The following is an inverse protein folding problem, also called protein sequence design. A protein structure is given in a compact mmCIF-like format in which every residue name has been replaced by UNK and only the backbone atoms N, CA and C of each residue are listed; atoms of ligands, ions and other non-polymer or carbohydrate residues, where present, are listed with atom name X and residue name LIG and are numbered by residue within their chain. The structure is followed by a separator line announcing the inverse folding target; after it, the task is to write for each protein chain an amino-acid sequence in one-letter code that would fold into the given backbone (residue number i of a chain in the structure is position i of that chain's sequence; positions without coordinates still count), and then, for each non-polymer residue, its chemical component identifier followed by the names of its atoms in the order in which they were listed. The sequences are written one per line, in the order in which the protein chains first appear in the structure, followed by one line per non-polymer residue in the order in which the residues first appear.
data_IF_042293088335
#
_entry.id   IF_042293088335
#
_cell.length_a   1.000
_cell.length_b   1.000
_cell.length_c   1.000
_cell.angle_alpha   90.00
_cell.angle_beta   90.00
_cell.angle_gamma   90.00
#
_symmetry.space_group_name_H-M   'P 1'
#
loop_
_entity.id
_entity.type
_entity.pdbx_description
1 polymer ?
#
# COMPACT_ATOMS: atom_id res chain seq x y z
N UNK A 1 -42.20 12.41 -56.35
CA UNK A 1 -42.59 11.98 -55.01
C UNK A 1 -41.35 11.37 -54.17
N UNK A 2 -40.63 12.24 -52.92
CA UNK A 2 -39.30 11.57 -52.73
C UNK A 2 -39.00 10.08 -52.46
N UNK A 3 -38.14 9.39 -53.02
CA UNK A 3 -38.15 8.19 -52.56
C UNK A 3 -36.93 7.84 -51.15
N UNK A 4 -36.79 6.98 -50.59
CA UNK A 4 -36.02 6.23 -49.46
C UNK A 4 -34.26 6.57 -49.48
N UNK A 5 -33.74 6.94 -48.88
CA UNK A 5 -33.04 5.80 -48.01
C UNK A 5 -31.53 6.72 -47.09
N UNK A 6 -31.38 6.55 -46.16
CA UNK A 6 -30.38 6.78 -45.30
C UNK A 6 -28.66 5.97 -45.54
N UNK A 7 -27.77 7.13 -45.15
CA UNK A 7 -26.06 6.71 -45.34
C UNK A 7 -25.63 7.94 -45.38
N UNK A 8 -24.06 8.46 -44.96
CA UNK A 8 -23.25 7.60 -44.46
C UNK A 8 -22.26 7.87 -43.09
N UNK A 9 -21.54 6.79 -42.53
CA UNK A 9 -20.42 6.86 -41.73
C UNK A 9 -19.43 8.47 -41.91
N UNK A 10 -19.42 8.44 -40.31
CA UNK A 10 -17.65 8.34 -40.45
C UNK A 10 -17.34 9.17 -39.04
N UNK A 11 -16.32 8.63 -38.11
CA UNK A 11 -15.43 9.96 -37.06
C UNK A 11 -13.95 8.43 -36.83
N UNK A 12 -13.80 8.74 -37.76
CA UNK A 12 -11.83 7.89 -37.39
C UNK A 12 -11.27 8.81 -36.49
N UNK A 13 -10.44 8.14 -35.08
CA UNK A 13 -9.85 8.73 -34.41
C UNK A 13 -8.64 8.76 -35.01
N UNK A 14 -7.65 9.54 -35.88
CA UNK A 14 -6.42 9.32 -35.87
C UNK A 14 -5.42 8.84 -35.23
N UNK A 15 -5.06 7.65 -35.22
CA UNK A 15 -3.99 6.69 -34.91
C UNK A 15 -2.88 8.43 -34.16
N UNK A 16 -2.67 8.86 -34.49
CA UNK A 16 -1.98 9.66 -33.98
C UNK A 16 -2.12 10.84 -32.91
N UNK A 17 -3.61 10.78 -32.30
CA UNK A 17 -4.10 11.03 -31.04
C UNK A 17 -3.23 10.49 -29.65
N UNK A 18 -2.97 9.39 -30.32
CA UNK A 18 -2.47 8.23 -28.67
C UNK A 18 -1.02 8.21 -29.29
N UNK A 19 -0.58 9.07 -30.03
CA UNK A 19 1.12 9.01 -29.87
C UNK A 19 1.55 10.82 -29.64
N UNK A 20 0.48 11.53 -28.75
CA UNK A 20 0.86 12.65 -28.70
C UNK A 20 0.87 12.90 -27.05
N UNK A 21 0.11 11.86 -26.79
CA UNK A 21 0.14 11.92 -24.90
C UNK A 21 1.19 11.14 -24.46
N UNK A 22 1.96 10.39 -25.53
CA UNK A 22 2.78 9.41 -25.54
C UNK A 22 4.23 9.82 -25.40
N UNK A 23 4.64 11.15 -25.75
CA UNK A 23 5.64 12.12 -26.03
C UNK A 23 6.15 12.48 -24.47
N UNK A 24 7.10 11.89 -23.40
CA UNK A 24 8.06 12.94 -22.52
C UNK A 24 7.74 14.25 -22.49
N UNK A 25 7.08 15.63 -22.07
CA UNK A 25 7.15 16.48 -21.79
C UNK A 25 6.70 16.32 -20.47
N UNK A 26 8.17 16.76 -19.14
CA UNK A 26 7.77 16.78 -17.89
C UNK A 26 6.48 17.15 -17.55
N UNK A 27 6.65 16.72 -16.27
CA UNK A 27 5.37 16.45 -15.36
C UNK A 27 4.15 15.14 -15.61
N UNK A 28 4.84 13.93 -15.12
CA UNK A 28 4.10 13.23 -14.67
C UNK A 28 3.60 12.95 -13.62
N UNK A 29 2.36 13.79 -13.01
CA UNK A 29 1.82 13.90 -11.76
C UNK A 29 2.09 12.70 -11.26
N UNK A 30 3.08 12.24 -10.45
CA UNK A 30 2.65 11.29 -9.06
C UNK A 30 1.39 11.16 -8.76
N UNK A 31 0.60 10.21 -8.32
CA UNK A 31 0.04 10.33 -7.20
C UNK A 31 0.37 11.51 -5.96
N UNK A 32 0.21 12.43 -5.55
CA UNK A 32 0.70 13.08 -4.61
C UNK A 32 0.87 12.64 -3.68
N UNK A 33 2.24 12.34 -3.41
CA UNK A 33 2.96 12.65 -2.12
C UNK A 33 2.76 13.61 -1.59
N UNK A 34 1.12 13.53 -0.76
CA UNK A 34 0.83 14.68 -0.03
C UNK A 34 1.96 15.48 0.84
N UNK A 35 2.78 16.32 0.60
CA UNK A 35 4.02 16.81 1.11
C UNK A 35 3.27 16.90 2.81
N UNK A 36 3.37 15.72 3.80
CA UNK A 36 3.04 16.10 4.78
C UNK A 36 4.15 16.97 5.82
N UNK A 37 4.93 17.58 5.51
CA UNK A 37 6.46 18.02 5.82
C UNK A 37 5.12 19.06 6.21
N UNK A 38 4.31 19.77 5.49
CA UNK A 38 3.90 21.28 5.62
C UNK A 38 2.13 20.95 6.73
N UNK A 39 1.79 19.84 7.22
CA UNK A 39 0.15 19.80 7.81
C UNK A 39 0.29 20.96 8.64
N UNK A 40 1.54 20.99 9.35
CA UNK A 40 1.92 21.59 10.66
C UNK A 40 1.77 22.88 10.33
N UNK A 41 1.91 23.41 9.28
CA UNK A 41 2.19 24.56 8.63
C UNK A 41 0.71 25.13 7.93
N UNK A 42 -0.19 24.26 7.62
CA UNK A 42 -1.47 23.92 6.93
C UNK A 42 -2.69 24.03 7.94
N UNK A 43 -2.16 24.02 9.24
CA UNK A 43 -3.15 24.46 10.23
C UNK A 43 -2.74 26.18 10.68
N UNK A 44 -2.74 26.88 10.00
CA UNK A 44 -2.58 28.22 9.63
C UNK A 44 -4.16 28.38 9.75
N UNK A 45 -4.96 29.27 10.65
CA UNK A 45 -6.26 29.57 10.53
C UNK A 45 -6.72 30.60 9.32
N UNK A 46 -7.81 29.91 9.11
CA UNK A 46 -8.67 31.19 8.36
C UNK A 46 -9.72 31.58 8.61
N UNK A 47 -10.47 33.01 9.06
CA UNK A 47 -11.79 33.48 10.03
C UNK A 47 -13.27 32.79 9.10
N UNK A 48 -13.06 31.95 8.28
CA UNK A 48 -14.89 31.92 7.84
C UNK A 48 -15.11 30.54 7.05
N UNK A 49 -14.72 29.65 8.07
CA UNK A 49 -15.18 28.24 8.06
C UNK A 49 -16.54 28.48 9.23
N UNK A 50 -17.65 28.73 8.92
CA UNK A 50 -18.36 28.49 9.48
C UNK A 50 -19.90 27.35 9.06
N UNK A 51 -19.68 26.28 9.33
CA UNK A 51 -20.28 25.41 9.18
C UNK A 51 -22.02 24.65 9.39
N UNK A 52 -23.09 25.11 8.96
CA UNK A 52 -24.10 24.97 9.74
C UNK A 52 -24.37 23.08 9.10
N UNK A 53 -24.79 22.07 10.26
CA UNK A 53 -25.12 21.03 10.13
C UNK A 53 -26.48 20.94 9.84
N UNK A 54 -26.87 19.73 8.69
CA UNK A 54 -28.24 19.70 8.29
C UNK A 54 -29.54 18.44 9.48
N UNK A 55 -29.98 19.11 9.82
CA UNK A 55 -30.91 19.15 10.76
C UNK A 55 -31.87 17.66 10.97
N UNK A 56 -31.53 16.33 10.12
CA UNK A 56 -32.47 15.52 9.97
C UNK A 56 -31.44 13.90 10.47
N UNK A 57 -31.07 13.79 11.58
CA UNK A 57 -31.20 12.93 12.14
C UNK A 57 -31.24 12.83 13.58
N UNK A 58 -32.66 12.74 14.11
CA UNK A 58 -33.17 12.26 15.80
C UNK A 58 -33.84 11.30 15.61
N UNK A 59 -33.28 10.19 16.67
CA UNK A 59 -34.02 9.38 17.10
C UNK A 59 -33.89 7.85 16.67
N UNK A 60 -32.68 6.86 16.87
CA UNK A 60 -32.86 5.94 16.68
C UNK A 60 -31.97 4.88 18.60
N UNK A 61 -32.72 4.27 19.56
CA UNK A 61 -32.02 4.53 20.97
C UNK A 61 -31.37 3.43 20.59
N UNK A 62 -29.84 3.48 20.79
CA UNK A 62 -28.64 2.43 20.83
C UNK A 62 -28.69 1.88 22.09
N UNK A 63 -28.98 0.45 22.44
CA UNK A 63 -28.09 -0.10 24.33
C UNK A 63 -27.03 0.86 24.25
N UNK A 64 -26.63 1.23 25.65
CA UNK A 64 -26.27 1.32 26.64
C UNK A 64 -24.56 0.57 26.27
N UNK A 65 -24.02 0.72 25.37
CA UNK A 65 -22.76 0.10 24.80
C UNK A 65 -21.09 1.26 25.21
N UNK A 66 -20.84 1.48 26.71
CA UNK A 66 -20.44 2.51 27.39
C UNK A 66 -19.20 3.04 26.02
N UNK A 67 -19.50 4.58 25.35
CA UNK A 67 -18.83 5.32 24.42
C UNK A 67 -17.50 5.39 25.35
N UNK A 68 -16.29 5.16 24.27
CA UNK A 68 -15.27 5.74 25.32
C UNK A 68 -15.48 6.88 25.36
N UNK A 69 -15.00 7.36 26.64
CA UNK A 69 -15.38 9.00 27.32
C UNK A 69 -13.91 8.97 27.33
N UNK A 70 -13.65 10.34 26.69
CA UNK A 70 -12.05 10.60 26.81
C UNK A 70 -12.49 11.28 28.02
N UNK A 71 -11.36 11.48 28.98
CA UNK A 71 -11.78 12.28 30.44
C UNK A 71 -11.59 13.46 29.91
N UNK A 72 -13.08 14.51 30.30
CA UNK A 72 -12.77 16.19 30.44
C UNK A 72 -11.62 16.87 30.93
N UNK A 73 -10.94 15.91 31.99
CA UNK A 73 -9.61 16.39 32.99
C UNK A 73 -8.80 15.38 33.06
N UNK A 74 -7.39 15.02 32.82
CA UNK A 74 -6.62 14.38 33.09
C UNK A 74 -6.20 14.97 34.58
N UNK A 75 -6.03 14.10 35.47
CA UNK A 75 -5.43 14.57 36.85
C UNK A 75 -3.94 15.19 36.33
N UNK A 76 -3.44 16.46 36.42
CA UNK A 76 -1.87 16.51 36.76
C UNK A 76 -1.64 16.36 37.92
N UNK A 77 -0.62 14.95 37.34
CA UNK A 77 0.08 14.38 38.39
C UNK A 77 1.48 14.84 38.37
N UNK A 78 1.87 15.30 40.25
CA UNK A 78 3.26 16.03 40.31
C UNK A 78 4.23 15.84 39.65
N UNK A 79 4.70 14.55 39.06
CA UNK A 79 4.83 13.74 37.85
C UNK A 79 4.61 13.53 36.81
N UNK A 80 4.69 13.86 35.68
CA UNK A 80 4.21 13.81 34.42
C UNK A 80 4.90 12.00 34.35
N UNK A 81 4.18 11.49 33.50
CA UNK A 81 4.67 10.05 32.84
C UNK A 81 5.55 10.15 31.57
N UNK A 82 5.83 9.19 31.17
CA UNK A 82 6.78 9.53 30.08
C UNK A 82 5.90 9.90 28.80
N UNK A 83 4.64 9.77 28.86
CA UNK A 83 3.87 9.80 27.62
C UNK A 83 3.68 11.18 27.44
N UNK A 84 3.44 11.99 29.06
CA UNK A 84 3.60 13.28 29.14
C UNK A 84 4.51 14.25 29.09
N UNK A 85 5.76 13.70 29.02
CA UNK A 85 6.89 14.39 29.02
C UNK A 85 7.27 14.97 27.99
N UNK A 86 8.02 16.53 28.09
CA UNK A 86 8.28 17.49 26.79
C UNK A 86 9.15 16.82 26.35
N UNK A 87 10.11 16.03 26.46
CA UNK A 87 11.56 15.26 26.35
C UNK A 87 11.63 14.21 27.17
N UNK A 88 12.02 13.33 26.17
CA UNK A 88 11.97 11.74 26.36
C UNK A 88 13.37 11.30 25.84
N UNK A 89 14.48 12.02 26.00
CA UNK A 89 15.65 11.39 25.15
C UNK A 89 16.31 11.13 26.64
N UNK A 90 15.75 11.12 27.77
CA UNK A 90 16.50 10.56 29.14
C UNK A 90 15.78 9.06 29.41
N UNK A 91 15.04 8.73 28.67
CA UNK A 91 14.40 7.26 28.79
C UNK A 91 14.98 6.65 26.90
N UNK A 92 15.65 7.60 26.26
CA UNK A 92 15.81 6.89 25.15
C UNK A 92 17.49 6.15 24.89
N UNK A 93 17.52 4.80 24.24
CA UNK A 93 18.99 4.45 23.52
C UNK A 93 19.44 5.21 22.62
N UNK A 94 19.96 6.42 22.41
CA UNK A 94 20.52 7.00 21.09
C UNK A 94 21.73 6.64 21.14
N UNK A 95 22.37 6.37 19.40
CA UNK A 95 23.77 6.27 18.73
C UNK A 95 24.59 7.22 18.98
N UNK A 96 26.05 6.49 19.48
CA UNK A 96 27.09 7.73 19.91
C UNK A 96 27.19 8.37 19.16
N UNK A 97 27.19 10.00 19.18
CA UNK A 97 28.24 10.99 18.22
C UNK A 97 29.80 10.77 17.68
N UNK A 98 29.44 9.66 16.75
CA UNK A 98 31.06 9.57 15.93
C UNK A 98 30.85 10.39 14.89
N UNK A 99 32.14 11.35 14.74
CA UNK A 99 32.69 12.55 13.45
C UNK A 99 31.59 12.23 12.60
N UNK A 100 30.93 11.14 12.30
CA UNK A 100 29.85 11.68 10.77
C UNK A 100 28.87 10.94 10.72
N UNK A 101 28.32 11.10 12.03
CA UNK A 101 26.93 10.69 12.19
C UNK A 101 25.76 12.01 12.17
N UNK A 102 24.79 11.53 11.81
CA UNK A 102 23.33 12.22 11.20
C UNK A 102 22.85 12.12 12.59
N UNK A 103 21.81 13.29 13.01
CA UNK A 103 21.13 13.60 13.85
C UNK A 103 20.13 12.45 15.11
N UNK A 104 20.89 12.25 16.37
CA UNK A 104 20.11 11.61 17.42
C UNK A 104 19.14 10.13 16.68
N UNK A 105 20.12 9.64 16.43
CA UNK A 105 19.26 8.06 16.11
C UNK A 105 18.89 7.42 17.38
N UNK A 106 17.38 7.01 17.24
CA UNK A 106 16.98 6.20 18.56
C UNK A 106 16.92 4.83 18.33
N UNK A 107 17.64 3.82 19.35
CA UNK A 107 18.45 2.90 18.90
C UNK A 107 17.08 1.74 19.48
N UNK A 108 16.51 2.42 20.82
CA UNK A 108 15.71 1.73 21.61
C UNK A 108 15.04 2.74 23.14
N UNK A 109 14.12 2.15 23.34
CA UNK A 109 13.42 2.72 24.27
C UNK A 109 11.83 2.48 24.77
N UNK A 110 11.49 2.18 26.31
CA UNK A 110 10.50 1.80 26.09
C UNK A 110 9.39 2.47 25.31
N UNK A 111 8.23 1.96 25.33
CA UNK A 111 7.05 1.85 24.32
C UNK A 111 6.34 3.65 24.11
N UNK A 112 6.02 4.07 25.39
CA UNK A 112 5.50 5.11 25.38
C UNK A 112 6.93 6.58 25.44
N UNK A 113 7.90 6.09 25.56
CA UNK A 113 8.94 7.00 24.74
C UNK A 113 9.21 7.14 23.55
N UNK A 114 9.19 5.97 23.08
CA UNK A 114 9.12 5.53 21.37
C UNK A 114 7.95 6.87 20.87
N UNK A 115 6.27 6.23 21.17
CA UNK A 115 5.52 7.64 20.87
C UNK A 115 5.79 9.02 21.29
N UNK A 116 6.22 9.07 22.41
CA UNK A 116 6.19 10.29 22.87
C UNK A 116 7.45 11.32 21.71
N UNK A 117 8.35 10.66 21.21
CA UNK A 117 9.36 10.98 20.22
C UNK A 117 9.13 10.78 19.61
N UNK A 118 8.14 10.40 18.78
CA UNK A 118 7.33 10.82 17.17
C UNK A 118 6.52 12.15 17.35
N UNK A 119 6.41 12.19 18.74
CA UNK A 119 5.77 13.58 17.92
C UNK A 119 6.55 14.89 18.38
N UNK A 120 8.07 15.02 19.45
CA UNK A 120 8.62 15.96 19.58
C UNK A 120 9.31 16.33 18.24
N UNK A 121 9.74 17.67 18.28
CA UNK A 121 10.34 18.04 17.03
C UNK A 121 11.90 17.55 16.95
N UNK A 122 12.58 17.12 18.25
CA UNK A 122 13.85 16.02 18.31
C UNK A 122 13.65 14.83 16.90
N UNK A 123 12.49 14.50 17.12
CA UNK A 123 12.50 13.54 16.03
C UNK A 123 11.91 13.59 14.69
N UNK A 124 13.40 13.56 14.06
CA UNK A 124 13.70 13.79 12.69
C UNK A 124 11.90 12.89 11.88
N UNK A 125 12.02 13.48 10.48
CA UNK A 125 11.23 13.13 9.96
C UNK A 125 11.31 11.79 9.54
N UNK A 126 12.33 11.60 9.34
CA UNK A 126 12.33 9.85 9.31
C UNK A 126 12.00 8.80 10.05
N UNK A 127 12.26 9.28 11.72
CA UNK A 127 11.85 8.96 12.64
C UNK A 127 10.64 8.32 12.63
N UNK A 128 9.83 9.60 12.24
CA UNK A 128 8.36 9.56 11.97
C UNK A 128 8.04 8.35 11.22
N UNK A 129 8.46 8.60 10.04
CA UNK A 129 7.84 7.59 9.09
C UNK A 129 8.15 6.42 9.38
N UNK A 130 9.60 5.92 9.95
CA UNK A 130 10.22 4.61 10.25
C UNK A 130 8.53 3.80 11.37
N UNK A 131 8.62 4.89 12.74
CA UNK A 131 7.46 4.74 13.48
C UNK A 131 6.47 4.73 12.95
N UNK A 132 6.10 5.50 12.22
CA UNK A 132 4.41 5.09 11.73
C UNK A 132 4.27 3.61 10.49
N UNK A 133 5.22 3.48 9.69
CA UNK A 133 5.32 2.08 9.17
C UNK A 133 5.39 1.01 9.91
N UNK A 134 6.41 1.14 11.29
CA UNK A 134 6.53 -0.30 11.89
C UNK A 134 6.01 -0.15 13.25
N UNK A 135 5.13 0.64 14.16
CA UNK A 135 4.74 0.80 15.16
C UNK A 135 3.65 -0.40 15.52
N UNK A 136 3.40 -1.20 14.72
CA UNK A 136 2.13 -2.56 14.39
C UNK A 136 3.35 -3.51 15.70
N UNK A 137 4.46 -3.41 15.46
CA UNK A 137 5.46 -4.43 16.13
C UNK A 137 5.12 -4.13 17.25
N UNK A 138 5.18 -3.42 18.04
CA UNK A 138 5.15 -2.76 19.54
C UNK A 138 3.62 -2.04 19.94
N UNK A 139 2.81 -1.55 19.45
CA UNK A 139 1.29 -1.42 19.51
C UNK A 139 0.44 -1.81 18.54
N UNK A 140 -0.89 -1.69 19.10
CA UNK A 140 -2.06 -1.79 18.25
C UNK A 140 -2.38 -0.33 17.82
N UNK A 141 -3.07 -0.16 17.06
CA UNK A 141 -3.81 0.99 16.35
C UNK A 141 -4.18 1.21 17.40
N UNK A 142 -5.40 0.76 17.92
CA UNK A 142 -6.69 1.20 19.22
C UNK A 142 -5.63 1.94 20.20
N UNK A 143 -4.48 1.11 20.67
CA UNK A 143 -3.66 1.00 21.72
C UNK A 143 -3.05 2.81 21.09
N UNK A 144 -2.39 2.58 20.05
CA UNK A 144 -1.50 3.74 19.74
C UNK A 144 -2.64 5.12 19.72
N UNK A 145 -2.99 4.88 19.13
CA UNK A 145 -4.48 6.08 18.74
C UNK A 145 -4.55 6.51 20.49
N UNK A 146 -5.11 5.65 20.93
CA UNK A 146 -5.49 6.19 22.55
C UNK A 146 -4.64 6.71 23.42
N UNK A 147 -3.33 6.44 23.10
CA UNK A 147 -2.05 6.99 23.77
C UNK A 147 -1.56 8.72 23.12
N UNK A 148 -1.90 8.04 22.07
CA UNK A 148 -1.97 9.75 21.34
C UNK A 148 -2.92 10.76 21.50
N UNK A 149 -4.22 10.55 21.54
CA UNK A 149 -5.26 11.28 22.46
C UNK A 149 -5.02 11.59 23.53
N UNK A 150 -4.65 10.46 25.12
CA UNK A 150 -3.95 11.23 25.69
C UNK A 150 -2.51 12.11 26.15
N UNK A 151 -2.24 12.15 24.84
CA UNK A 151 -0.74 13.12 25.04
C UNK A 151 -1.26 13.97 24.42
N UNK A 152 -1.82 14.58 23.63
CA UNK A 152 -2.82 15.54 23.08
C UNK A 152 -3.25 16.06 24.11
N UNK A 153 -3.69 15.47 24.69
CA UNK A 153 -5.53 16.15 25.80
C UNK A 153 -4.52 16.68 26.81
N UNK A 154 -3.21 16.14 27.21
CA UNK A 154 -2.39 16.44 28.37
C UNK A 154 -1.90 17.37 27.75
N UNK A 155 -1.27 18.13 27.14
CA UNK A 155 -0.58 18.94 26.30
C UNK A 155 -1.13 20.49 26.05
N UNK A 156 -2.32 19.75 25.85
CA UNK A 156 -3.09 21.05 25.49
C UNK A 156 -3.69 22.39 26.68
N UNK A 157 -3.30 21.18 28.12
CA UNK A 157 -2.90 21.84 29.44
C UNK A 157 -1.93 22.77 29.54
N UNK A 158 -1.19 22.95 28.84
CA UNK A 158 0.14 23.35 28.96
C UNK A 158 0.04 25.06 28.36
N UNK A 159 0.16 26.12 28.67
CA UNK A 159 -0.07 27.42 28.49
C UNK A 159 1.45 27.84 27.60
N UNK A 160 2.20 26.95 27.68
CA UNK A 160 3.77 27.52 27.40
C UNK A 160 3.97 26.97 25.52
N UNK A 161 4.30 27.74 25.26
CA UNK A 161 4.83 27.66 23.20
C UNK A 161 5.04 26.33 23.41
N UNK A 162 6.21 25.15 23.91
CA UNK A 162 6.63 24.10 23.53
C UNK A 162 5.44 22.56 23.85
N UNK A 163 4.30 23.29 24.91
CA UNK A 163 3.40 22.44 24.65
C UNK A 163 2.32 22.77 23.76
N UNK A 164 2.06 24.06 23.11
CA UNK A 164 1.14 24.33 22.34
C UNK A 164 1.21 23.64 21.24
N UNK A 165 3.07 23.87 21.00
CA UNK A 165 3.65 23.26 19.58
C UNK A 165 3.76 21.57 19.65
N UNK A 166 4.12 21.27 20.75
CA UNK A 166 3.96 19.46 20.97
C UNK A 166 2.75 19.11 20.62
N UNK A 167 0.89 19.52 21.54
CA UNK A 167 0.08 19.19 21.09
C UNK A 167 -0.22 19.37 18.94
N UNK A 168 0.06 20.56 18.80
CA UNK A 168 0.09 20.27 17.22
C UNK A 168 1.12 19.16 16.60
N UNK A 169 1.96 18.71 16.73
CA UNK A 169 2.46 17.42 16.62
C UNK A 169 2.14 16.44 16.91
N UNK A 170 1.40 16.33 18.20
CA UNK A 170 1.02 14.64 18.85
C UNK A 170 -0.44 14.85 17.93
N UNK A 171 -0.79 15.74 17.60
CA UNK A 171 -2.31 15.84 16.55
C UNK A 171 -2.13 15.51 15.32
N UNK A 172 -1.01 15.66 14.44
CA UNK A 172 -0.02 15.81 13.56
C UNK A 172 0.23 13.75 12.78
N UNK A 173 0.34 13.37 13.88
CA UNK A 173 0.96 11.75 14.15
C UNK A 173 -0.62 11.25 14.15
N UNK A 174 -1.27 11.86 15.45
CA UNK A 174 -2.40 10.84 15.02
C UNK A 174 -3.77 10.78 13.33
N UNK A 175 -3.68 12.42 13.23
CA UNK A 175 -4.30 11.80 11.69
C UNK A 175 -3.14 11.32 10.37
N UNK A 176 -2.06 11.15 10.56
CA UNK A 176 -1.24 9.99 10.40
C UNK A 176 -1.08 8.28 10.37
N UNK A 177 -1.35 8.62 11.45
CA UNK A 177 -1.92 7.02 11.63
C UNK A 177 -3.16 6.63 11.64
N UNK A 178 -4.32 7.85 11.52
CA UNK A 178 -5.49 7.47 10.93
C UNK A 178 -5.73 7.46 8.91
N UNK A 179 -4.58 7.73 8.42
CA UNK A 179 -4.51 8.24 7.19
C UNK A 179 -4.22 6.89 6.71
N UNK A 180 -3.22 6.24 7.77
CA UNK A 180 -2.45 4.54 7.80
C UNK A 180 -3.19 3.82 7.85
N UNK A 181 -4.24 3.37 8.06
CA UNK A 181 -5.38 2.52 9.10
C UNK A 181 -5.63 1.35 8.36
N UNK A 182 -4.79 -0.09 8.15
CA UNK A 182 -5.65 -0.97 6.88
C UNK A 182 -6.77 -1.36 7.19
N UNK A 183 -7.47 -2.26 6.16
CA UNK A 183 -8.58 -2.16 6.14
C UNK A 183 -9.06 -3.19 7.75
N UNK A 184 -8.49 -4.45 7.60
CA UNK A 184 -7.54 -5.04 8.69
C UNK A 184 -8.35 -4.44 10.45
N UNK A 185 -7.77 -3.21 10.40
CA UNK A 185 -8.01 -2.60 11.42
C UNK A 185 -8.83 -1.73 12.38
N UNK A 186 -9.52 -1.31 10.96
CA UNK A 186 -11.10 -0.41 11.27
C UNK A 186 -12.13 -1.55 11.54
N UNK A 187 -11.98 -2.04 12.90
CA UNK A 187 -12.97 -2.68 14.09
C UNK A 187 -13.64 -1.53 14.34
N UNK A 188 -14.86 -2.00 14.95
CA UNK A 188 -16.05 -1.09 15.58
C UNK A 188 -15.03 -0.55 17.09
N UNK A 189 -14.08 -0.76 17.69
CA UNK A 189 -13.66 -0.16 18.57
C UNK A 189 -12.61 1.10 18.42
N UNK A 190 -11.80 0.73 17.51
CA UNK A 190 -11.17 1.85 16.83
C UNK A 190 -12.06 2.74 16.53
N UNK A 191 -13.07 2.51 15.73
CA UNK A 191 -13.94 3.57 14.79
C UNK A 191 -14.75 4.56 16.23
N UNK A 192 -14.77 3.96 16.90
CA UNK A 192 -15.85 4.53 18.14
C UNK A 192 -14.96 5.48 18.82
N UNK A 193 -13.58 4.89 19.49
CA UNK A 193 -12.20 6.15 20.01
C UNK A 193 -11.96 7.30 19.10
N UNK A 194 -12.03 6.90 17.78
CA UNK A 194 -11.42 7.83 16.66
C UNK A 194 -12.86 9.09 16.54
N UNK A 195 -14.08 8.84 16.43
CA UNK A 195 -15.58 9.45 16.41
C UNK A 195 -15.50 10.03 17.52
N UNK A 196 -15.33 9.52 19.14
CA UNK A 196 -15.44 10.22 20.36
C UNK A 196 -14.16 10.85 20.42
N UNK A 197 -13.20 10.80 19.83
CA UNK A 197 -12.12 12.04 20.04
C UNK A 197 -12.27 13.23 19.19
N UNK A 198 -13.42 12.80 17.96
CA UNK A 198 -13.71 13.98 16.98
C UNK A 198 -14.71 14.36 17.66
N UNK A 199 -15.64 14.18 18.25
CA UNK A 199 -16.52 14.93 18.94
C UNK A 199 -16.29 15.77 19.86
N UNK A 200 -15.27 14.86 20.91
CA UNK A 200 -14.26 15.82 21.75
C UNK A 200 -13.44 17.14 21.35
N UNK A 201 -12.74 16.93 19.91
CA UNK A 201 -12.55 17.67 18.58
C UNK A 201 -13.77 19.51 19.07
N UNK A 202 -15.07 18.94 18.61
CA UNK A 202 -15.95 19.81 18.13
C UNK A 202 -16.56 20.47 19.81
N UNK A 203 -16.72 19.45 20.52
CA UNK A 203 -17.14 20.20 22.01
C UNK A 203 -15.96 21.03 22.58
N UNK A 204 -14.65 21.32 22.08
CA UNK A 204 -13.48 21.42 22.42
C UNK A 204 -13.36 23.20 21.84
N UNK A 205 -14.27 23.41 20.72
CA UNK A 205 -14.21 24.31 19.81
C UNK A 205 -13.27 24.23 18.41
N UNK A 206 -12.35 22.77 18.14
CA UNK A 206 -11.03 22.95 17.06
C UNK A 206 -12.09 21.99 16.10
N UNK A 207 -12.65 22.80 15.29
CA UNK A 207 -13.23 22.45 14.74
C UNK A 207 -12.85 22.32 13.41
N UNK A 208 -11.48 22.69 12.73
CA UNK A 208 -10.72 22.19 12.10
C UNK A 208 -9.61 20.99 12.43
N UNK A 209 -9.30 20.73 13.42
CA UNK A 209 -9.08 18.96 13.79
C UNK A 209 -9.92 18.14 13.43
N UNK A 210 -11.20 18.11 13.91
CA UNK A 210 -12.33 17.97 13.61
C UNK A 210 -12.51 17.50 12.34
N UNK A 211 -12.45 18.39 11.50
CA UNK A 211 -13.26 18.07 9.86
C UNK A 211 -11.51 17.64 9.20
N UNK A 212 -10.37 17.37 9.48
CA UNK A 212 -9.33 16.97 9.03
C UNK A 212 -9.33 15.79 9.44
N UNK A 213 -9.63 15.56 10.78
CA UNK A 213 -9.75 13.91 11.02
C UNK A 213 -10.52 13.21 10.77
N UNK A 214 -11.82 13.58 10.64
CA UNK A 214 -13.07 12.94 10.35
C UNK A 214 -12.93 12.56 8.91
N UNK A 215 -12.38 13.98 7.49
CA UNK A 215 -12.21 13.47 6.84
C UNK A 215 -11.53 12.15 6.18
N UNK A 216 -10.26 12.11 6.85
CA UNK A 216 -9.26 10.87 6.45
C UNK A 216 -10.01 9.81 7.26
N UNK A 217 -10.83 9.44 8.57
CA UNK A 217 -11.34 8.42 8.66
C UNK A 217 -12.00 8.03 7.75
N UNK A 218 -13.17 8.54 7.37
CA UNK A 218 -14.37 8.69 5.91
C UNK A 218 -13.64 8.01 5.44
N UNK A 219 -12.39 8.73 4.82
CA UNK A 219 -11.88 8.05 3.05
C UNK A 219 -11.13 6.27 3.42
N UNK A 220 -10.82 6.06 4.72
CA UNK A 220 -10.42 5.09 5.07
C UNK A 220 -11.73 4.03 5.31
N UNK A 221 -12.77 4.30 5.46
CA UNK A 221 -14.28 3.58 5.79
C UNK A 221 -14.74 3.11 4.31
N UNK A 222 -14.78 4.36 3.11
CA UNK A 222 -14.94 4.66 2.09
C UNK A 222 -14.07 3.23 0.91
N UNK A 223 -13.08 3.48 1.24
CA UNK A 223 -11.99 2.59 0.90
C UNK A 223 -12.34 1.40 0.96
N UNK A 224 -12.73 1.05 2.11
CA UNK A 224 -12.77 -0.37 2.38
C UNK A 224 -14.47 -1.02 1.95
N UNK A 225 -14.93 -0.05 1.82
CA UNK A 225 -16.52 -0.50 1.43
C UNK A 225 -16.37 -0.46 -0.17
N UNK A 226 -15.32 0.01 -0.88
CA UNK A 226 -15.37 -0.04 -1.97
C UNK A 226 -14.67 -1.39 -2.70
N UNK A 227 -13.50 -1.78 -2.05
CA UNK A 227 -12.79 -3.02 -2.11
C UNK A 227 -13.88 -4.09 -2.16
N UNK A 228 -14.38 -4.51 -0.89
CA UNK A 228 -15.40 -5.09 -0.68
C UNK A 228 -16.56 -4.97 -1.61
N UNK A 229 -17.17 -4.17 -2.62
CA UNK A 229 -18.20 -4.41 -3.30
C UNK A 229 -17.49 -4.43 -4.85
N UNK A 230 -16.08 -4.12 -5.20
CA UNK A 230 -15.43 -4.94 -6.59
C UNK A 230 -15.46 -6.15 -5.99
N UNK A 231 -14.67 -6.99 -5.48
CA UNK A 231 -14.96 -8.20 -4.83
C UNK A 231 -15.91 -9.35 -5.30
N UNK A 232 -17.12 -8.35 -5.40
CA UNK A 232 -18.39 -9.00 -4.94
C UNK A 232 -19.34 -9.12 -6.37
N UNK A 233 -18.78 -7.74 -6.86
CA UNK A 233 -18.87 -7.32 -8.63
C UNK A 233 -18.13 -8.77 -9.36
N UNK A 234 -16.94 -8.63 -9.34
CA UNK A 234 -16.10 -9.70 -10.13
C UNK A 234 -16.70 -11.23 -9.82
N UNK A 235 -17.24 -11.69 -8.63
CA UNK A 235 -18.03 -12.24 -8.46
C UNK A 235 -19.43 -12.67 -9.17
N UNK A 236 -19.82 -11.78 -9.63
CA UNK A 236 -21.25 -11.27 -10.26
C UNK A 236 -21.18 -11.46 -11.41
N UNK A 237 -20.38 -11.18 -12.21
CA UNK A 237 -20.46 -11.07 -13.74
C UNK A 237 -20.87 -12.90 -14.21
N UNK A 238 -21.68 -13.64 -13.16
CA UNK A 238 -22.53 -15.12 -13.87
C UNK A 238 -23.53 -14.72 -14.89
N UNK A 239 -23.97 -13.38 -15.19
CA UNK A 239 -25.42 -13.13 -16.02
C UNK A 239 -25.37 -11.85 -17.71
N UNK A 240 -23.98 -12.17 -17.99
CA UNK A 240 -23.99 -11.22 -19.19
C UNK A 240 -23.61 -12.24 -20.17
N UNK A 241 -24.63 -12.89 -20.89
CA UNK A 241 -24.55 -13.97 -22.17
C UNK A 241 -22.87 -14.30 -22.77
N UNK A 242 -22.50 -16.05 -22.65
CA UNK A 242 -21.65 -16.15 -22.53
C UNK A 242 -21.63 -16.14 -24.86
N UNK A 243 -20.61 -15.19 -24.91
CA UNK A 243 -20.10 -14.90 -26.05
C UNK A 243 -18.61 -16.19 -25.68
N UNK A 244 -19.33 -17.36 -26.08
CA UNK A 244 -18.04 -18.34 -26.09
C UNK A 244 -16.87 -17.57 -26.86
N UNK A 245 -15.51 -17.30 -25.95
CA UNK A 245 -14.55 -16.49 -26.65
C UNK A 245 -14.15 -17.72 -27.12
N UNK A 246 -13.88 -17.87 -28.51
CA UNK A 246 -13.15 -18.49 -29.23
C UNK A 246 -11.78 -18.87 -28.72
N UNK A 247 -11.33 -19.89 -28.49
CA UNK A 247 -10.14 -20.04 -27.66
C UNK A 247 -9.13 -20.01 -28.14
N UNK A 248 -8.19 -18.70 -27.93
CA UNK A 248 -7.73 -18.04 -28.74
C UNK A 248 -6.15 -18.69 -28.01
N UNK A 249 -5.19 -19.70 -28.68
CA UNK A 249 -3.77 -19.52 -28.27
C UNK A 249 -2.92 -18.34 -27.92
N UNK A 250 -2.34 -18.93 -27.39
CA UNK A 250 -0.89 -17.84 -26.65
C UNK A 250 0.19 -17.42 -27.88
N UNK A 251 -0.02 -18.32 -29.30
CA UNK A 251 0.36 -17.80 -30.21
C UNK A 251 0.02 -16.90 -31.17
N UNK A 252 -1.23 -16.15 -30.86
CA UNK A 252 -1.75 -15.31 -31.64
C UNK A 252 -0.91 -14.39 -31.38
N UNK A 253 -0.90 -13.46 -29.60
CA UNK A 253 -0.31 -12.92 -29.18
C UNK A 253 0.92 -12.54 -29.65
N UNK A 254 1.41 -11.11 -29.66
CA UNK A 254 3.19 -11.00 -29.85
C UNK A 254 3.57 -11.20 -28.25
N UNK A 255 4.75 -11.81 -28.06
CA UNK A 255 5.44 -11.92 -27.03
C UNK A 255 5.37 -10.21 -26.02
N UNK A 256 5.69 -8.97 -26.56
CA UNK A 256 5.52 -8.37 -26.25
C UNK A 256 4.12 -7.79 -25.44
N UNK A 257 3.18 -8.02 -25.85
CA UNK A 257 1.95 -7.51 -25.36
C UNK A 257 1.20 -8.40 -24.35
N UNK A 258 1.88 -9.72 -24.42
CA UNK A 258 1.63 -10.74 -23.51
C UNK A 258 2.45 -10.22 -22.08
N UNK A 259 3.61 -10.02 -22.27
CA UNK A 259 4.64 -9.41 -20.82
C UNK A 259 3.94 -8.17 -20.58
N UNK A 260 3.49 -7.26 -21.60
CA UNK A 260 2.61 -6.27 -21.14
C UNK A 260 1.50 -5.77 -20.44
N UNK A 261 0.65 -7.30 -20.53
CA UNK A 261 -0.70 -7.34 -19.79
C UNK A 261 -0.04 -8.27 -18.32
N UNK A 262 0.68 -8.99 -18.70
CA UNK A 262 1.62 -9.97 -17.36
C UNK A 262 1.87 -8.61 -16.37
N UNK A 263 2.63 -7.84 -16.91
CA UNK A 263 3.38 -6.49 -15.90
C UNK A 263 2.15 -5.45 -15.47
N UNK A 264 1.26 -5.31 -16.34
CA UNK A 264 0.36 -4.56 -15.80
C UNK A 264 -0.93 -5.42 -14.50
N UNK A 265 -0.93 -6.38 -14.70
CA UNK A 265 -1.63 -7.22 -13.95
C UNK A 265 -0.80 -7.36 -12.70
N UNK A 266 0.48 -7.72 -12.49
CA UNK A 266 1.83 -7.66 -11.91
C UNK A 266 1.33 -6.36 -10.52
N UNK A 267 1.65 -5.16 -11.52
CA UNK A 267 1.81 -3.67 -10.73
C UNK A 267 0.50 -4.01 -10.19
N UNK A 268 -0.84 -4.27 -10.55
CA UNK A 268 -1.58 -3.90 -9.67
C UNK A 268 -2.09 -4.51 -8.70
N UNK A 269 -1.98 -5.80 -8.43
CA UNK A 269 -1.64 -6.31 -7.43
C UNK A 269 -0.52 -6.23 -6.16
N UNK A 270 0.56 -5.59 -6.95
CA UNK A 270 1.87 -5.18 -6.29
C UNK A 270 1.47 -3.50 -5.42
N UNK A 271 0.79 -3.09 -6.32
CA UNK A 271 0.57 -1.22 -5.89
C UNK A 271 -0.61 -1.32 -4.25
N UNK A 272 -1.42 -2.60 -3.92
CA UNK A 272 -2.17 -2.49 -3.02
C UNK A 272 -1.40 -3.15 -1.73
N UNK A 273 -0.67 -3.60 -2.06
CA UNK A 273 0.39 -4.34 -1.03
C UNK A 273 0.62 -3.15 0.35
N UNK A 274 0.07 -2.96 1.44
CA UNK A 274 0.22 -2.50 2.24
C UNK A 274 1.49 -2.58 3.12
N UNK A 275 2.42 -1.77 3.81
CA UNK A 275 3.73 -1.80 4.37
C UNK A 275 3.24 -3.09 5.87
N UNK A 276 2.36 -2.66 6.42
CA UNK A 276 1.53 -3.16 7.68
C UNK A 276 1.13 -5.02 7.51
N UNK A 277 0.91 -4.90 6.31
CA UNK A 277 0.85 -6.54 5.26
C UNK A 277 1.92 -7.63 5.88
N UNK A 278 2.83 -6.72 5.03
CA UNK A 278 4.32 -7.32 5.54
C UNK A 278 4.96 -7.39 6.64
N UNK A 279 4.51 -6.76 7.60
CA UNK A 279 5.11 -7.05 9.00
C UNK A 279 4.30 -7.97 9.94
N UNK A 280 2.61 -8.15 9.47
CA UNK A 280 2.34 -9.35 10.35
C UNK A 280 2.34 -10.24 9.42
N UNK A 281 2.68 -10.50 8.30
CA UNK A 281 3.40 -11.40 7.57
C UNK A 281 4.59 -12.10 8.29
N UNK A 282 5.47 -10.84 8.70
CA UNK A 282 6.69 -11.49 8.76
C UNK A 282 6.83 -12.25 10.29
N UNK A 283 6.16 -11.89 11.07
CA UNK A 283 5.95 -11.73 12.70
C UNK A 283 4.72 -13.46 12.77
N UNK A 284 3.15 -13.40 11.81
CA UNK A 284 2.50 -14.65 12.24
C UNK A 284 2.10 -15.40 11.25
N UNK A 285 2.76 -14.78 9.91
CA UNK A 285 2.14 -15.40 8.48
C UNK A 285 0.52 -15.53 8.19
N UNK A 286 0.00 -14.19 9.10
CA UNK A 286 -1.81 -14.19 8.62
C UNK A 286 -2.24 -13.92 7.66
N UNK A 287 -2.72 -14.91 6.89
CA UNK A 287 -3.53 -15.07 5.71
C UNK A 287 -4.69 -13.67 5.78
N UNK A 288 -5.34 -13.84 6.54
CA UNK A 288 -6.48 -12.68 6.74
C UNK A 288 -6.06 -11.33 7.03
N UNK A 289 -4.62 -10.70 7.44
CA UNK A 289 -4.09 -9.29 7.97
C UNK A 289 -3.40 -9.48 6.98
N UNK A 290 -3.15 -10.01 6.02
CA UNK A 290 -2.37 -9.85 4.57
C UNK A 290 -3.01 -10.40 3.27
N UNK A 291 -4.39 -9.72 3.15
CA UNK A 291 -5.27 -9.99 1.77
C UNK A 291 -4.11 -10.07 0.19
N UNK A 292 -3.31 -8.84 0.53
CA UNK A 292 -3.03 -7.81 -0.72
C UNK A 292 -1.98 -9.19 -1.22
N UNK A 293 -0.96 -9.12 -0.10
CA UNK A 293 0.33 -9.89 -0.24
C UNK A 293 -0.13 -11.41 -0.83
N UNK A 294 -0.81 -12.14 -0.26
CA UNK A 294 -1.51 -13.23 -0.05
C UNK A 294 -1.98 -13.09 -1.68
N UNK A 295 -2.37 -12.44 -2.26
CA UNK A 295 -3.37 -12.14 -3.50
C UNK A 295 -2.54 -11.97 -4.72
N UNK A 296 -1.25 -11.49 -4.60
CA UNK A 296 0.08 -11.06 -5.22
C UNK A 296 0.93 -12.75 -5.41
N UNK A 297 0.91 -13.21 -4.29
CA UNK A 297 1.93 -14.50 -4.14
C UNK A 297 0.99 -16.01 -4.93
N UNK A 298 -0.22 -15.76 -4.63
CA UNK A 298 -1.20 -16.58 -5.57
C UNK A 298 -0.89 -16.15 -7.10
N UNK A 299 -1.10 -14.99 -7.36
CA UNK A 299 -1.00 -14.40 -8.90
C UNK A 299 -0.20 -14.95 -9.44
N UNK A 300 1.08 -14.90 -9.07
CA UNK A 300 2.59 -15.81 -9.28
C UNK A 300 2.60 -17.24 -9.36
N UNK A 301 2.05 -17.56 -8.51
CA UNK A 301 1.52 -19.14 -8.41
C UNK A 301 0.97 -19.57 -9.54
N UNK A 302 -0.54 -18.77 -9.50
CA UNK A 302 -1.05 -19.38 -11.23
C UNK A 302 -0.23 -19.07 -12.30
N UNK A 303 0.60 -17.95 -12.25
CA UNK A 303 1.06 -17.90 -13.96
C UNK A 303 1.52 -19.10 -13.74
N UNK A 304 2.87 -19.11 -12.37
CA UNK A 304 3.47 -20.44 -12.81
C UNK A 304 2.87 -22.17 -12.97
N UNK A 305 1.65 -22.52 -12.44
CA UNK A 305 0.79 -23.64 -13.01
C UNK A 305 0.52 -23.24 -14.50
N UNK A 306 -0.20 -21.97 -14.85
CA UNK A 306 -0.23 -22.11 -16.39
C UNK A 306 0.73 -22.16 -17.13
N UNK A 307 1.73 -21.44 -16.80
CA UNK A 307 2.82 -21.95 -18.25
C UNK A 307 3.18 -22.75 -18.00
N UNK A 308 3.10 -23.87 -17.09
CA UNK A 308 3.31 -25.12 -16.43
C UNK A 308 2.27 -26.41 -17.57
N UNK A 309 0.91 -26.42 -17.63
CA UNK A 309 0.25 -26.78 -17.95
C UNK A 309 0.19 -26.36 -19.87
N UNK A 310 0.45 -25.34 -20.07
CA UNK A 310 0.70 -24.98 -21.28
C UNK A 310 1.59 -25.79 -22.34
N UNK A 311 2.83 -25.80 -21.41
CA UNK A 311 3.95 -26.71 -22.00
C UNK A 311 3.92 -28.17 -22.32
N UNK A 312 3.46 -28.87 -20.80
CA UNK A 312 3.01 -30.09 -20.83
C UNK A 312 1.94 -30.93 -21.05
N UNK A 313 0.83 -30.17 -21.70
CA UNK A 313 -0.56 -30.55 -22.26
C UNK A 313 -0.43 -30.54 -23.62
N UNK A 314 0.46 -30.56 -24.88
CA UNK A 314 0.68 -30.77 -25.77
C UNK A 314 1.34 -32.24 -26.08
N UNK A 315 0.75 -33.01 -27.13
CA UNK A 315 1.60 -34.76 -27.04
C UNK A 315 2.41 -34.55 -27.52
N UNK A 316 2.48 -34.01 -28.79
CA UNK A 316 3.48 -33.45 -29.58
C UNK A 316 5.09 -32.94 -29.18
N UNK A 317 6.18 -33.57 -29.26
CA UNK A 317 7.43 -32.78 -28.37
C UNK A 317 7.69 -31.40 -29.41
N UNK A 318 7.88 -31.29 -31.17
CA UNK A 318 7.77 -29.94 -31.49
C UNK A 318 6.74 -28.80 -30.84
N UNK A 319 5.24 -29.14 -30.70
CA UNK A 319 4.34 -28.06 -30.04
C UNK A 319 4.70 -27.75 -28.65
N UNK A 320 5.78 -28.48 -27.88
CA UNK A 320 6.02 -28.35 -26.56
C UNK A 320 6.89 -27.14 -26.62
N UNK A 321 8.67 -27.66 -27.42
CA UNK A 321 9.62 -26.97 -27.61
C UNK A 321 8.65 -25.27 -28.32
N UNK A 322 7.68 -25.10 -28.89
CA UNK A 322 6.81 -23.76 -29.33
C UNK A 322 6.59 -23.22 -28.30
N UNK A 323 6.09 -23.65 -27.36
CA UNK A 323 5.62 -23.42 -26.26
C UNK A 323 6.60 -22.82 -25.40
N UNK A 324 7.35 -23.47 -24.67
CA UNK A 324 8.73 -22.88 -24.26
C UNK A 324 9.43 -21.86 -25.02
N UNK A 325 9.40 -22.05 -26.14
CA UNK A 325 10.54 -21.34 -26.71
C UNK A 325 9.48 -19.43 -26.69
N UNK A 326 8.21 -19.58 -27.07
CA UNK A 326 7.09 -18.63 -26.34
C UNK A 326 7.07 -17.84 -24.89
N UNK A 327 7.21 -18.92 -24.36
CA UNK A 327 7.45 -18.09 -22.80
C UNK A 327 9.17 -17.69 -22.64
N UNK A 328 10.26 -18.06 -23.17
CA UNK A 328 11.60 -17.34 -23.11
C UNK A 328 11.60 -16.01 -23.88
N UNK A 329 10.61 -16.07 -24.97
CA UNK A 329 10.72 -14.97 -25.69
C UNK A 329 9.58 -13.77 -24.73
N UNK A 330 8.77 -14.10 -24.05
CA UNK A 330 7.67 -13.52 -22.82
C UNK A 330 8.90 -13.03 -21.57
N UNK A 331 9.64 -13.94 -21.50
CA UNK A 331 10.59 -13.80 -19.99
C UNK A 331 11.60 -12.75 -20.45
N UNK A 332 12.40 -12.91 -21.54
CA UNK A 332 13.22 -11.57 -22.51
C UNK A 332 12.51 -10.12 -21.73
N UNK A 333 11.24 -9.85 -22.64
CA UNK A 333 10.29 -8.67 -22.58
C UNK A 333 9.77 -8.43 -21.21
N UNK A 334 9.60 -9.60 -20.33
CA UNK A 334 9.53 -9.16 -18.80
C UNK A 334 11.40 -8.61 -18.15
N UNK A 335 12.18 -8.53 -18.20
CA UNK A 335 13.17 -8.90 -18.41
C UNK A 335 13.58 -7.03 -18.75
N UNK A 336 13.34 -6.57 -19.67
CA UNK A 336 13.64 -5.28 -20.21
C UNK A 336 12.54 -4.32 -19.79
N UNK A 337 11.36 -5.14 -19.26
CA UNK A 337 10.07 -4.04 -18.51
C UNK A 337 10.60 -3.86 -17.00
N UNK A 338 11.57 -4.39 -16.75
CA UNK A 338 11.56 -4.49 -14.94
C UNK A 338 10.67 -5.22 -14.26
N UNK A 339 10.02 -6.37 -14.60
CA UNK A 339 9.24 -7.42 -13.97
C UNK A 339 9.95 -8.51 -13.65
N UNK A 340 10.27 -8.75 -12.44
CA UNK A 340 11.25 -9.96 -11.99
C UNK A 340 9.90 -10.93 -11.46
N UNK A 341 8.79 -10.01 -11.34
CA UNK A 341 7.90 -11.15 -10.19
C UNK A 341 7.21 -12.35 -11.57
N UNK A 342 6.88 -12.30 -12.56
CA UNK A 342 6.14 -12.60 -13.60
C UNK A 342 7.37 -13.05 -14.48
N UNK A 343 8.43 -13.08 -14.56
CA UNK A 343 9.73 -13.39 -15.34
C UNK A 343 10.29 -14.53 -14.21
N UNK A 344 10.63 -14.78 -13.09
CA UNK A 344 10.94 -15.82 -12.48
C UNK A 344 9.49 -16.67 -11.74
N UNK A 345 8.11 -16.53 -12.17
CA UNK A 345 6.89 -17.35 -12.16
C UNK A 345 7.14 -18.05 -13.58
N UNK A 346 7.21 -17.55 -14.10
CA UNK A 346 7.55 -18.20 -15.74
C UNK A 346 8.96 -19.17 -16.04
N UNK A 347 10.06 -18.59 -15.32
CA UNK A 347 11.13 -19.33 -14.79
C UNK A 347 10.98 -20.73 -14.11
N UNK A 348 10.02 -20.38 -12.78
CA UNK A 348 10.66 -21.44 -11.81
C UNK A 348 8.90 -22.43 -12.75
N UNK A 349 8.31 -22.47 -13.83
CA UNK A 349 7.45 -23.13 -14.21
C UNK A 349 8.38 -24.03 -15.13
N UNK A 350 9.12 -23.22 -15.91
CA UNK A 350 10.09 -23.71 -17.03
C UNK A 350 11.32 -24.91 -16.54
N UNK A 351 12.17 -24.49 -15.25
CA UNK A 351 12.46 -25.35 -14.76
C UNK A 351 12.23 -26.00 -13.60
N UNK A 352 10.66 -26.52 -13.22
CA UNK A 352 10.13 -27.02 -12.41
C UNK A 352 10.30 -28.97 -13.24
N UNK A 353 10.57 -29.87 -11.99
CA UNK A 353 10.50 -31.41 -12.24
C UNK A 353 10.18 -31.78 -13.22
N UNK A 354 8.66 -31.69 -13.41
CA UNK A 354 8.01 -32.01 -14.36
C UNK A 354 8.09 -31.62 -15.97
N UNK A 355 8.91 -30.06 -15.92
CA UNK A 355 9.04 -29.56 -17.26
C UNK A 355 10.32 -30.30 -17.56
N UNK A 356 11.86 -30.16 -16.92
CA UNK A 356 12.83 -30.93 -17.02
C UNK A 356 13.15 -31.72 -17.26
N UNK A 357 12.15 -32.81 -16.67
CA UNK A 357 12.27 -34.39 -17.17
C UNK A 357 12.13 -35.17 -18.60
N UNK A 358 11.42 -33.73 -19.27
CA UNK A 358 10.68 -34.23 -20.87
C UNK A 358 12.16 -33.95 -21.68
N UNK A 359 12.26 -35.12 -23.08
CA UNK A 359 13.47 -34.74 -23.74
C UNK A 359 13.50 -33.30 -24.49
N UNK A 360 14.71 -32.44 -24.44
CA UNK A 360 14.75 -31.21 -24.78
C UNK A 360 16.00 -30.85 -25.67
N UNK A 361 16.13 -30.36 -26.68
CA UNK A 361 17.03 -30.34 -27.31
C UNK A 361 18.22 -29.13 -26.24
N UNK A 362 19.24 -29.46 -26.77
CA UNK A 362 20.79 -28.83 -25.91
C UNK A 362 20.50 -27.50 -25.95
N UNK A 363 20.38 -26.87 -27.23
CA UNK A 363 20.29 -24.94 -27.13
C UNK A 363 18.89 -24.47 -26.28
N UNK A 364 17.54 -25.32 -26.24
CA UNK A 364 16.44 -25.26 -25.47
C UNK A 364 17.33 -25.22 -23.68
N UNK A 365 17.88 -26.07 -23.54
CA UNK A 365 18.63 -26.33 -22.15
C UNK A 365 19.40 -24.96 -21.80
N UNK A 366 20.33 -25.24 -23.37
CA UNK A 366 21.35 -23.85 -22.53
C UNK A 366 20.52 -22.06 -22.04
N UNK A 367 19.89 -21.89 -23.02
CA UNK A 367 18.95 -20.61 -23.06
C UNK A 367 18.62 -20.39 -21.95
N UNK A 368 17.83 -21.54 -21.03
CA UNK A 368 17.12 -21.84 -19.74
C UNK A 368 18.48 -21.39 -18.66
N UNK A 369 19.09 -22.34 -18.46
CA UNK A 369 20.83 -21.98 -18.14
C UNK A 369 20.94 -20.54 -17.93
N UNK A 370 21.05 -19.65 -18.83
CA UNK A 370 21.31 -18.35 -18.67
C UNK A 370 19.96 -17.75 -17.68
N UNK A 371 18.93 -17.75 -17.86
CA UNK A 371 18.19 -17.42 -16.99
C UNK A 371 17.72 -17.55 -16.01
N UNK A 372 18.02 -19.24 -15.68
CA UNK A 372 18.51 -19.54 -13.96
C UNK A 372 19.51 -19.10 -13.64
N UNK A 373 20.62 -18.57 -14.15
CA UNK A 373 21.75 -18.29 -13.83
C UNK A 373 21.59 -16.72 -13.32
N UNK A 374 20.85 -15.64 -13.42
CA UNK A 374 20.26 -14.43 -13.37
C UNK A 374 19.16 -14.54 -11.84
N UNK A 375 18.64 -15.46 -11.90
CA UNK A 375 17.66 -16.06 -10.57
C UNK A 375 18.33 -16.91 -10.00
N UNK A 376 19.46 -16.81 -9.82
CA UNK A 376 19.96 -18.05 -8.75
C UNK A 376 19.91 -17.61 -7.68
N UNK A 377 19.51 -18.75 -6.76
CA UNK A 377 19.03 -18.49 -5.35
C UNK A 377 20.91 -18.37 -4.49
N UNK A 378 21.94 -18.92 -5.04
CA UNK A 378 23.28 -18.65 -3.73
C UNK A 378 22.89 -17.74 -3.54
N UNK A 379 23.98 -17.67 -2.56
CA UNK A 379 24.66 -15.88 -1.90
C UNK A 379 23.24 -15.16 -1.65
N UNK A 380 22.12 -15.71 -1.59
CA UNK A 380 20.65 -15.28 -1.28
C UNK A 380 20.34 -14.31 -2.48
N UNK A 381 20.37 -14.90 -3.43
CA UNK A 381 20.02 -14.15 -4.90
C UNK A 381 20.71 -13.10 -5.55
N UNK A 382 21.99 -13.05 -5.43
CA UNK A 382 23.33 -12.14 -5.52
C UNK A 382 22.96 -11.37 -6.72
N UNK A 383 23.18 -12.20 -8.06
CA UNK A 383 22.73 -11.74 -9.05
C UNK A 383 21.38 -11.16 -9.62
N UNK A 384 20.41 -11.33 -8.95
CA UNK A 384 18.93 -11.05 -8.98
C UNK A 384 19.05 -9.60 -8.30
N UNK A 385 19.93 -9.33 -7.07
CA UNK A 385 19.97 -8.03 -6.40
C UNK A 385 20.61 -6.83 -7.34
N UNK A 386 22.31 -7.43 -7.49
CA UNK A 386 22.75 -6.46 -8.43
C UNK A 386 22.07 -5.90 -9.40
N UNK A 387 21.31 -7.09 -10.32
CA UNK A 387 20.56 -6.67 -11.19
C UNK A 387 19.06 -5.54 -10.95
N UNK A 388 18.31 -6.04 -9.72
CA UNK A 388 17.49 -5.07 -9.38
C UNK A 388 17.92 -3.64 -8.78
N UNK A 389 19.01 -3.63 -8.35
CA UNK A 389 19.97 -2.52 -7.91
C UNK A 389 20.10 -1.59 -8.99
N UNK A 390 20.55 -2.02 -10.42
CA UNK A 390 21.11 -1.36 -11.78
C UNK A 390 19.47 -0.66 -12.08
N UNK A 391 18.27 -1.56 -11.89
CA UNK A 391 17.31 -1.60 -13.07
C UNK A 391 16.86 0.10 -12.29
N UNK A 392 16.03 0.69 -13.75
CA UNK A 392 15.53 2.03 -13.77
C UNK A 392 13.86 1.66 -13.21
N UNK A 393 13.71 2.56 -12.61
CA UNK A 393 12.00 2.36 -12.50
C UNK A 393 10.98 2.86 -13.14
N UNK A 394 10.14 2.75 -13.93
CA UNK A 394 9.33 1.14 -13.14
C UNK A 394 9.33 0.09 -12.97
N UNK A 395 9.83 -0.45 -11.92
CA UNK A 395 9.98 -2.20 -12.03
C UNK A 395 9.16 -2.34 -10.64
N UNK A 396 9.01 -4.09 -11.36
CA UNK A 396 8.52 -4.71 -10.36
C UNK A 396 9.52 -6.31 -9.26
N UNK A 397 9.72 -6.11 -8.05
CA UNK A 397 10.51 -6.69 -8.05
C UNK A 397 9.78 -8.20 -7.75
N UNK A 398 10.61 -9.29 -7.53
CA UNK A 398 10.66 -10.64 -6.59
C UNK A 398 9.94 -10.24 -5.33
N UNK A 399 9.09 -10.97 -4.76
CA UNK A 399 8.96 -10.43 -3.20
C UNK A 399 9.59 -12.16 -2.39
#
# INVERSE_FOLDING_TARGET
MFLLQPSPSTFDVPYEWYIREIAFGEHCASVPSQDFSILSQLLQYSDHDQIRLPTRYTDEVEEEQRAITYPQYLPITASPGVLESLDVSEWLVLRAKDAYSKPNEVRGGPKDALIAYATQQAGSLLYQEAFLTTYRTIASSLELFQKLVRRYVYMCRGEDHASIKSARQTFSVIVRVVDELCAVELKRELLRAVTSFIYRLIRDGNYTFARILRKRLMYRIEHKSVIRRSIWDEVSVGGAGNKVLKASTIFEFRSSLVAKQMTYLDADLFQKIEPAEMLWWAEEQDEKKSPNLCAFTEHFNKVSYWVRTLVIQPSEQRLREKYLMKFVKIMKQLRTMGNYNSYLAILSALDSGPIRRLDWTRNVMEMLKEHSTIMDSSHSFKNYRTLLAESRPPCLPYM
#
